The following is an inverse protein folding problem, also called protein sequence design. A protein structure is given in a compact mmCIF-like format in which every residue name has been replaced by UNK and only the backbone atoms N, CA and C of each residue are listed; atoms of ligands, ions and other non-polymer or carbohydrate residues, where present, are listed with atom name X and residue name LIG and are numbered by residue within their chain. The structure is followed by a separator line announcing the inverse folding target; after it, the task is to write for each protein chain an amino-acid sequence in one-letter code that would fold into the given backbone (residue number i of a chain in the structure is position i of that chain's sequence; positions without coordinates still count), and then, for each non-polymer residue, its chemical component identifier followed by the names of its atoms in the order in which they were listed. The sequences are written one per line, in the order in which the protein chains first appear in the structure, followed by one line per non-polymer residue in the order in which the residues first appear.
data_IF_697103541882
#
_entry.id   IF_697103541882
#
_cell.length_a   1.000
_cell.length_b   1.000
_cell.length_c   1.000
_cell.angle_alpha   90.00
_cell.angle_beta   90.00
_cell.angle_gamma   90.00
#
_symmetry.space_group_name_H-M   'P 1'
#
loop_
_entity.id
_entity.type
_entity.pdbx_description
1 polymer ?
#
# COMPACT_ATOMS: atom_id res chain seq x y z
N UNK A 1 21.00 -14.19 12.33
CA UNK A 1 19.43 -13.96 11.47
C UNK A 1 19.97 -13.58 10.30
N UNK A 2 19.35 -13.80 9.53
CA UNK A 2 19.32 -12.91 8.01
C UNK A 2 17.70 -12.68 7.52
N UNK A 3 18.12 -11.48 7.24
CA UNK A 3 16.77 -10.95 7.05
C UNK A 3 17.00 -10.35 5.57
N UNK A 4 15.89 -9.97 4.33
CA UNK A 4 15.75 -10.24 3.39
C UNK A 4 14.57 -9.44 2.86
N UNK A 5 14.59 -7.77 2.74
CA UNK A 5 13.47 -6.88 2.08
C UNK A 5 13.70 -6.80 1.04
N UNK A 6 12.33 -7.38 0.55
CA UNK A 6 12.71 -7.93 -1.13
C UNK A 6 12.05 -6.64 -1.83
N UNK A 7 11.01 -5.52 -1.52
CA UNK A 7 10.60 -4.42 -2.20
C UNK A 7 10.27 -3.33 -1.02
N UNK A 8 11.93 -2.77 -1.04
CA UNK A 8 11.95 -1.73 0.56
C UNK A 8 12.11 -0.84 -0.51
N UNK A 9 12.13 -0.68 -1.74
CA UNK A 9 11.80 1.09 -1.94
C UNK A 9 10.12 1.26 -2.08
N UNK A 10 9.69 0.85 -1.68
CA UNK A 10 7.94 0.63 -1.60
C UNK A 10 7.83 0.72 -0.57
N UNK A 11 8.73 0.85 0.45
CA UNK A 11 8.32 0.52 2.02
C UNK A 11 9.23 1.99 2.10
N UNK A 12 10.15 2.33 1.87
CA UNK A 12 10.90 2.92 2.32
C UNK A 12 11.53 4.52 1.49
N UNK A 13 11.09 4.84 0.88
CA UNK A 13 11.36 5.72 0.07
C UNK A 13 12.74 6.42 -0.02
N UNK A 14 13.42 6.92 0.93
CA UNK A 14 14.55 7.51 1.93
C UNK A 14 14.01 8.27 3.43
N UNK A 15 12.81 8.11 3.69
CA UNK A 15 12.19 9.21 4.96
C UNK A 15 12.44 8.05 6.32
N UNK A 16 12.46 7.11 6.37
CA UNK A 16 12.54 6.40 6.99
C UNK A 16 14.63 5.70 7.33
N UNK A 17 14.42 5.59 8.86
CA UNK A 17 15.84 4.43 9.33
C UNK A 17 15.60 3.14 8.65
N UNK A 18 16.97 2.07 8.25
CA UNK A 18 16.50 0.72 8.44
C UNK A 18 17.64 0.46 9.40
N UNK A 19 18.21 1.32 10.46
CA UNK A 19 19.04 0.84 11.52
C UNK A 19 18.53 -0.30 12.66
N UNK A 20 16.82 0.34 13.02
CA UNK A 20 16.33 -1.08 13.97
C UNK A 20 16.04 -2.16 13.13
N UNK A 21 16.44 -2.54 12.28
CA UNK A 21 16.12 -3.60 11.23
C UNK A 21 17.63 -4.02 11.43
N UNK A 22 18.74 -3.36 11.29
CA UNK A 22 19.99 -4.04 11.52
C UNK A 22 20.52 -3.93 12.43
N UNK A 23 19.88 -3.90 13.85
CA UNK A 23 19.95 -4.17 14.98
C UNK A 23 19.40 -5.55 15.26
N UNK A 24 18.70 -6.24 14.29
CA UNK A 24 17.92 -7.28 14.19
C UNK A 24 18.99 -8.40 14.05
N UNK A 25 19.60 -8.17 13.36
CA UNK A 25 20.89 -9.08 12.39
C UNK A 25 21.16 -8.54 10.69
N UNK A 26 21.92 -9.78 10.17
CA UNK A 26 22.22 -9.24 8.49
C UNK A 26 21.05 -9.32 7.93
N UNK A 27 21.16 -7.51 7.43
CA UNK A 27 19.86 -7.48 6.67
C UNK A 27 20.55 -7.37 5.24
N UNK A 28 19.81 -7.52 4.04
CA UNK A 28 19.83 -7.28 2.49
C UNK A 28 18.80 -6.83 2.45
N UNK A 29 18.36 -5.69 1.78
CA UNK A 29 17.71 -4.96 0.94
C UNK A 29 17.61 -4.68 -0.04
N UNK A 30 16.51 -5.27 -0.64
CA UNK A 30 16.24 -4.52 -2.30
C UNK A 30 15.19 -3.51 -2.44
N UNK A 31 15.34 -2.58 -3.59
CA UNK A 31 14.51 -1.61 -3.94
C UNK A 31 13.21 -2.38 -4.50
N UNK A 32 13.19 -3.14 -5.62
CA UNK A 32 11.91 -4.38 -6.14
C UNK A 32 12.92 -5.59 -6.43
N UNK A 33 11.76 -6.87 -5.83
CA UNK A 33 12.54 -8.49 -6.51
C UNK A 33 11.57 -8.46 -7.78
N UNK A 34 12.24 -9.08 -8.99
CA UNK A 34 12.13 -9.31 -9.95
C UNK A 34 10.91 -11.17 -9.40
N UNK A 35 10.21 -11.66 -10.23
CA UNK A 35 9.27 -13.11 -9.57
C UNK A 35 10.56 -13.92 -9.63
N UNK A 36 11.17 -13.80 -10.74
CA UNK A 36 12.44 -15.03 -10.87
C UNK A 36 13.58 -15.00 -10.29
N UNK A 37 13.84 -13.86 -9.38
CA UNK A 37 14.72 -13.53 -8.93
C UNK A 37 14.36 -13.93 -7.07
N UNK A 38 13.73 -14.22 -6.98
CA UNK A 38 12.65 -14.26 -5.09
C UNK A 38 13.60 -15.16 -4.81
N UNK A 39 13.54 -16.01 -5.22
CA UNK A 39 13.91 -17.64 -4.88
C UNK A 39 15.63 -17.91 -4.33
N UNK A 40 16.34 -16.79 -5.91
CA UNK A 40 17.80 -16.89 -5.11
C UNK A 40 18.22 -15.74 -4.19
N UNK A 41 17.08 -14.87 -3.65
CA UNK A 41 17.75 -13.94 -2.83
C UNK A 41 17.33 -14.74 -1.42
N UNK A 42 15.96 -15.47 -1.37
CA UNK A 42 16.00 -15.84 -0.14
C UNK A 42 16.18 -17.38 0.09
N UNK A 43 17.13 -17.84 -0.26
CA UNK A 43 17.93 -18.68 -0.16
C UNK A 43 18.09 -19.29 1.03
N UNK A 44 18.83 -18.54 1.39
CA UNK A 44 19.23 -18.59 2.86
C UNK A 44 19.11 -17.26 3.81
N UNK A 45 17.78 -16.92 3.59
CA UNK A 45 17.17 -16.32 4.75
C UNK A 45 16.25 -16.46 5.81
N UNK A 46 16.62 -16.23 7.01
CA UNK A 46 15.39 -16.89 8.09
C UNK A 46 14.22 -15.69 8.07
N UNK A 47 14.39 -14.30 7.38
CA UNK A 47 13.11 -13.57 7.57
C UNK A 47 13.23 -13.34 6.38
N UNK A 48 11.96 -13.07 5.58
CA UNK A 48 11.47 -12.64 4.30
C UNK A 48 10.81 -11.01 4.94
N UNK A 49 10.80 -9.67 4.30
CA UNK A 49 10.03 -8.73 4.47
C UNK A 49 9.93 -8.30 3.33
N UNK A 50 8.31 -8.08 3.11
CA UNK A 50 7.59 -8.22 1.44
C UNK A 50 6.15 -7.14 1.64
N UNK A 51 5.93 -6.38 0.64
CA UNK A 51 4.94 -5.90 0.48
C UNK A 51 4.09 -6.35 -0.81
N UNK A 52 4.68 -6.87 -1.47
CA UNK A 52 3.69 -7.05 -3.41
C UNK A 52 4.33 -8.11 -3.81
N UNK A 53 5.64 -8.61 -3.13
CA UNK A 53 6.33 -10.39 -3.74
C UNK A 53 5.39 -11.19 -3.26
N UNK A 54 4.28 -12.18 -4.42
CA UNK A 54 3.81 -13.40 -4.03
C UNK A 54 4.79 -14.43 -3.43
N UNK A 55 4.57 -14.82 -2.45
CA UNK A 55 4.85 -16.05 -1.98
C UNK A 55 4.07 -17.28 -2.42
N UNK A 56 4.04 -18.15 -3.16
CA UNK A 56 3.44 -19.39 -3.92
C UNK A 56 4.13 -20.85 -3.19
N UNK A 57 3.36 -22.07 -3.24
CA UNK A 57 4.21 -22.88 -2.92
C UNK A 57 5.56 -23.70 -3.55
N UNK A 58 5.41 -23.04 -4.51
CA UNK A 58 7.05 -23.74 -5.19
C UNK A 58 7.86 -22.37 -4.59
N UNK A 59 8.04 -21.00 -4.41
CA UNK A 59 8.68 -20.39 -4.04
C UNK A 59 8.97 -20.97 -2.84
N UNK A 60 8.27 -21.27 -1.71
CA UNK A 60 8.38 -21.51 -0.74
C UNK A 60 9.45 -22.92 -0.53
N UNK A 61 9.43 -23.60 -1.06
CA UNK A 61 10.12 -24.84 -1.49
C UNK A 61 11.33 -24.49 -1.36
N UNK A 62 11.65 -23.35 -2.69
CA UNK A 62 13.20 -23.40 -2.43
C UNK A 62 13.86 -22.10 -1.12
N UNK A 63 13.17 -22.14 -0.51
CA UNK A 63 13.37 -21.34 0.59
C UNK A 63 13.35 -22.06 2.20
N UNK A 64 14.33 -23.00 2.24
CA UNK A 64 14.24 -24.08 3.55
C UNK A 64 14.79 -23.36 4.79
N UNK A 65 15.35 -22.68 4.81
CA UNK A 65 15.56 -22.08 6.33
C UNK A 65 14.60 -20.90 6.72
N UNK A 66 13.74 -20.59 6.07
CA UNK A 66 12.54 -19.45 6.21
C UNK A 66 11.84 -19.75 7.21
N UNK A 67 11.80 -18.80 8.37
CA UNK A 67 11.00 -18.58 9.33
C UNK A 67 9.76 -18.06 9.51
N UNK A 68 9.53 -16.79 8.93
CA UNK A 68 9.33 -15.96 9.18
C UNK A 68 8.77 -14.93 7.61
N UNK A 69 7.92 -14.53 7.56
CA UNK A 69 7.25 -13.55 6.47
C UNK A 69 6.56 -12.73 7.29
N UNK A 70 6.99 -11.01 7.21
CA UNK A 70 6.30 -9.91 7.42
C UNK A 70 5.58 -9.45 6.60
N UNK A 71 4.72 -9.66 6.04
CA UNK A 71 3.91 -9.01 5.14
C UNK A 71 3.69 -7.23 5.85
N UNK A 72 4.45 -6.05 5.05
CA UNK A 72 4.54 -4.42 5.28
C UNK A 72 2.95 -3.70 5.00
N UNK A 73 1.89 -4.59 4.45
CA UNK A 73 0.32 -4.34 4.08
C UNK A 73 -0.70 -4.87 5.42
N UNK A 74 -1.73 -4.69 4.93
CA UNK A 74 -3.07 -4.83 5.34
C UNK A 74 -3.39 -6.59 4.97
N UNK A 75 -3.19 -6.44 3.38
CA UNK A 75 -3.98 -7.56 2.90
C UNK A 75 -2.49 -8.93 2.39
N UNK A 76 -2.86 -9.90 2.81
CA UNK A 76 -1.65 -10.58 3.12
C UNK A 76 -1.91 -11.92 2.17
N UNK A 77 -3.14 -11.46 1.60
CA UNK A 77 -3.43 -12.46 0.19
C UNK A 77 -2.39 -12.93 -1.04
N UNK A 78 -0.92 -12.41 -1.12
CA UNK A 78 -0.45 -12.50 -1.82
C UNK A 78 0.50 -14.01 -1.19
N UNK A 79 0.64 -14.66 0.14
CA UNK A 79 1.06 -15.20 0.65
C UNK A 79 0.17 -16.47 0.72
N UNK A 80 0.44 -17.54 -0.03
CA UNK A 80 0.31 -18.95 0.41
C UNK A 80 0.15 -19.66 1.38
N UNK A 81 -0.60 -19.26 2.39
CA UNK A 81 -0.40 -19.32 3.96
C UNK A 81 -0.89 -20.97 3.85
N UNK A 82 -1.43 -22.12 3.35
CA UNK A 82 -1.23 -23.22 3.91
C UNK A 82 -0.14 -23.69 3.61
N UNK A 83 0.87 -23.55 2.39
CA UNK A 83 2.29 -24.06 2.07
C UNK A 83 2.85 -23.65 3.39
N UNK A 84 2.83 -22.15 3.71
CA UNK A 84 3.52 -21.15 4.93
C UNK A 84 3.54 -22.37 6.06
N UNK A 85 2.37 -22.92 6.76
CA UNK A 85 1.91 -23.47 7.61
C UNK A 85 2.34 -24.79 7.59
N UNK A 86 2.59 -25.76 6.20
CA UNK A 86 3.00 -26.79 6.33
C UNK A 86 4.11 -26.50 6.47
N UNK A 87 5.10 -25.58 6.36
CA UNK A 87 6.59 -25.23 6.32
C UNK A 87 6.70 -24.84 7.80
N UNK A 88 6.18 -24.71 8.46
CA UNK A 88 5.89 -23.74 10.20
C UNK A 88 6.61 -22.76 10.07
N UNK A 89 6.34 -21.89 8.77
CA UNK A 89 6.49 -20.57 8.64
C UNK A 89 5.51 -19.85 9.09
N UNK A 90 6.49 -18.83 10.03
CA UNK A 90 5.02 -17.98 10.69
C UNK A 90 5.01 -16.87 9.41
N UNK A 91 3.68 -16.34 9.33
CA UNK A 91 3.36 -14.81 8.77
C UNK A 91 2.50 -13.93 9.57
N UNK A 92 3.14 -13.03 9.59
CA UNK A 92 2.65 -11.50 10.54
C UNK A 92 2.30 -10.54 8.69
N UNK A 93 1.50 -9.87 9.42
CA UNK A 93 1.08 -8.49 8.64
C UNK A 93 0.81 -6.96 9.35
N UNK A 94 0.50 -6.13 9.09
CA UNK A 94 0.04 -4.51 9.79
C UNK A 94 -1.51 -3.96 9.31
N UNK A 95 -2.32 -4.83 10.35
CA UNK A 95 -3.85 -4.80 9.78
C UNK A 95 -4.32 -3.55 10.02
N UNK A 96 -4.18 -2.39 10.28
CA UNK A 96 -4.87 -1.12 10.83
C UNK A 96 -4.01 -0.35 10.18
N UNK A 97 -2.95 0.13 9.95
CA UNK A 97 -2.22 1.61 10.12
C UNK A 97 -3.58 1.90 8.91
N UNK A 98 -3.38 1.99 8.06
CA UNK A 98 -4.39 2.54 7.06
C UNK A 98 -5.55 3.08 6.86
N UNK A 99 -6.25 2.39 8.15
CA UNK A 99 -7.80 2.75 8.16
C UNK A 99 -8.47 4.31 8.03
N UNK A 100 -7.86 4.84 9.34
CA UNK A 100 -8.33 6.29 9.35
C UNK A 100 -7.70 7.58 7.96
N UNK A 101 -6.48 7.28 7.30
CA UNK A 101 -6.19 7.79 6.07
C UNK A 101 -6.69 7.79 5.03
N UNK A 102 -7.60 6.14 4.55
CA UNK A 102 -7.90 5.66 3.35
C UNK A 102 -9.32 6.06 3.32
N UNK A 103 -10.33 6.70 5.11
CA UNK A 103 -11.29 6.62 5.40
C UNK A 103 -11.41 8.54 4.79
N UNK A 104 -10.34 8.50 5.05
CA UNK A 104 -10.36 10.60 4.93
C UNK A 104 -10.17 10.83 3.57
N UNK A 105 -9.74 10.05 2.75
CA UNK A 105 -9.29 9.90 1.19
C UNK A 105 -10.76 10.18 0.90
N UNK A 106 -11.51 8.70 1.00
CA UNK A 106 -12.30 8.03 0.24
C UNK A 106 -13.52 9.26 0.35
N UNK A 107 -13.82 9.99 1.85
CA UNK A 107 -14.35 11.07 1.68
C UNK A 107 -14.16 12.76 0.87
N UNK A 108 -13.00 12.80 0.66
CA UNK A 108 -12.78 13.49 0.36
C UNK A 108 -12.90 13.73 -0.96
N UNK A 109 -12.76 12.32 -2.12
CA UNK A 109 -12.97 12.04 -3.04
C UNK A 109 -14.30 12.76 -3.35
N UNK A 110 -15.14 11.97 -2.46
CA UNK A 110 -16.83 11.77 -2.92
C UNK A 110 -17.18 13.09 -2.98
N UNK A 111 -16.81 13.69 -1.51
CA UNK A 111 -17.09 15.22 -1.62
C UNK A 111 -16.77 16.44 -3.02
N UNK A 112 -15.24 15.88 -3.04
CA UNK A 112 -14.53 16.57 -4.54
C UNK A 112 -15.54 16.16 -5.95
N UNK A 113 -15.98 15.03 -5.90
CA UNK A 113 -16.81 14.64 -7.17
C UNK A 113 -18.27 15.56 -7.02
N UNK A 114 -19.08 15.22 -5.69
CA UNK A 114 -19.94 16.08 -5.59
C UNK A 114 -20.16 17.35 -5.68
N UNK A 115 -18.85 18.12 -5.52
CA UNK A 115 -19.15 19.63 -5.34
C UNK A 115 -18.01 20.47 -6.89
N UNK A 116 -17.47 19.16 -7.26
CA UNK A 116 -17.01 19.32 -8.90
C UNK A 116 -15.64 20.60 -8.46
N UNK A 117 -14.65 20.10 -7.28
CA UNK A 117 -14.03 21.06 -6.49
C UNK A 117 -12.81 21.49 -7.91
N UNK A 118 -13.01 20.41 -8.60
CA UNK A 118 -11.36 20.53 -9.59
C UNK A 118 -11.72 20.97 -10.29
N UNK A 119 -13.52 21.59 -11.19
CA UNK A 119 -13.55 21.96 -12.15
C UNK A 119 -14.05 23.40 -11.74
N UNK A 120 -13.98 23.82 -10.75
CA UNK A 120 -14.55 24.96 -9.90
C UNK A 120 -13.55 25.71 -9.90
N UNK A 121 -12.28 25.15 -9.51
CA UNK A 121 -10.94 25.68 -9.10
C UNK A 121 -10.38 25.89 -10.61
N UNK A 122 -9.87 25.25 -11.55
CA UNK A 122 -10.14 25.69 -12.91
C UNK A 122 -10.59 26.94 -13.52
N UNK A 123 -11.79 27.28 -13.50
CA UNK A 123 -12.43 28.09 -13.97
C UNK A 123 -12.02 29.32 -13.17
N UNK A 124 -12.24 29.64 -12.08
CA UNK A 124 -11.50 30.61 -10.97
C UNK A 124 -10.03 30.82 -11.44
N UNK A 125 -8.99 29.72 -11.65
CA UNK A 125 -7.58 30.29 -12.28
C UNK A 125 -7.52 30.95 -13.97
N UNK A 126 -8.83 30.25 -14.51
CA UNK A 126 -8.69 31.06 -15.89
C UNK A 126 -9.86 32.22 -15.59
N UNK A 127 -9.96 33.17 -14.71
CA UNK A 127 -10.57 33.87 -14.44
C UNK A 127 -11.99 34.04 -14.88
N UNK A 128 -13.08 32.66 -14.81
CA UNK A 128 -14.16 32.53 -14.47
C UNK A 128 -15.35 33.37 -13.66
N UNK A 129 -14.38 33.45 -12.53
CA UNK A 129 -15.25 34.19 -11.47
C UNK A 129 -15.28 36.14 -12.12
N UNK A 130 -13.92 36.63 -12.02
CA UNK A 130 -13.96 37.83 -12.72
C UNK A 130 -14.70 38.21 -13.82
N UNK A 131 -15.19 37.18 -14.65
CA UNK A 131 -15.85 37.56 -16.03
C UNK A 131 -17.38 37.40 -15.55
N UNK A 132 -17.56 36.64 -14.59
CA UNK A 132 -19.44 36.02 -14.37
C UNK A 132 -19.91 37.52 -14.31
N UNK A 133 -21.38 37.60 -14.73
CA UNK A 133 -22.45 38.61 -15.03
C UNK A 133 -22.90 38.79 -12.94
N UNK A 134 -22.78 37.68 -12.20
CA UNK A 134 -23.20 37.42 -11.25
C UNK A 134 -22.18 37.29 -9.83
N UNK A 135 -22.57 37.78 -8.67
CA UNK A 135 -21.25 36.98 -7.64
C UNK A 135 -21.80 35.81 -7.28
N UNK A 136 -22.84 35.05 -8.17
CA UNK A 136 -22.29 33.95 -7.74
C UNK A 136 -22.46 33.05 -9.27
N UNK A 137 -21.89 31.90 -9.33
CA UNK A 137 -21.76 30.62 -10.62
C UNK A 137 -21.99 29.16 -10.20
N UNK A 138 -22.07 28.35 -11.18
CA UNK A 138 -21.52 27.15 -11.31
C UNK A 138 -21.66 26.45 -12.77
N UNK A 139 -20.49 25.39 -13.05
CA UNK A 139 -20.55 25.04 -14.27
C UNK A 139 -20.99 23.75 -14.69
N UNK A 140 -21.35 23.20 -13.63
CA UNK A 140 -22.68 22.18 -13.55
C UNK A 140 -23.52 21.86 -12.40
N UNK A 141 -24.57 20.94 -12.27
CA UNK A 141 -25.31 20.94 -11.18
C UNK A 141 -24.29 20.06 -10.20
N UNK A 142 -24.24 20.05 -8.91
CA UNK A 142 -23.93 20.14 -7.91
C UNK A 142 -24.80 19.07 -7.33
N UNK A 143 -24.52 17.47 -6.60
CA UNK A 143 -24.46 16.52 -5.90
C UNK A 143 -24.56 17.00 -4.20
N UNK A 144 -26.49 17.46 -3.62
CA UNK A 144 -25.82 17.56 -2.22
C UNK A 144 -26.13 15.90 -1.68
N UNK A 145 -25.43 15.55 -0.44
CA UNK A 145 -25.65 14.60 0.05
C UNK A 145 -26.34 14.06 1.29
N UNK A 146 -27.26 15.34 1.57
CA UNK A 146 -28.32 15.01 2.39
C UNK A 146 -29.51 13.75 2.21
N UNK A 147 -29.54 12.85 3.41
CA UNK A 147 -30.20 11.93 2.46
C UNK A 147 -30.18 10.85 1.66
N UNK A 148 -28.71 11.19 1.18
CA UNK A 148 -28.62 10.30 0.51
C UNK A 148 -27.80 8.98 0.72
N UNK A 149 -27.57 7.79 0.44
CA UNK A 149 -27.17 6.62 0.90
C UNK A 149 -25.96 6.29 -0.01
N UNK A 150 -24.53 5.47 1.01
CA UNK A 150 -23.21 5.59 0.49
C UNK A 150 -23.11 3.78 0.33
N UNK A 151 -23.07 3.51 -0.38
CA UNK A 151 -22.40 2.07 -0.89
C UNK A 151 -21.03 2.28 -0.27
N UNK A 152 -20.18 0.70 -0.20
CA UNK A 152 -18.78 0.59 0.02
C UNK A 152 -19.22 -0.82 -0.60
N UNK A 153 -18.11 -0.72 -1.75
CA UNK A 153 -18.18 -2.72 -2.41
C UNK A 153 -16.54 -3.22 -1.85
#
# INVERSE_FOLDING_TARGET
MKIVVLDGGLLNPGDLSWEPLHALGEVTIYDTTPVDKAAQRLRDADIAITNKVAFSEDLLAHCPQLKCIAVTATGYNIIDLAAARARQIVVTNVPTYGTATVAQFTTALLLALCNRVGEHDADVHAGGWSKADSWCYWLQPMVELAGKRVGII
#
